data_IF_889324754836
#
_entry.id   IF_889324754836
#
_cell.length_a   1.000
_cell.length_b   1.000
_cell.length_c   1.000
_cell.angle_alpha   90.00
_cell.angle_beta   90.00
_cell.angle_gamma   90.00
#
_symmetry.space_group_name_H-M   'P 1'
#
loop_
_entity.id
_entity.type
_entity.pdbx_description
1 polymer ?
#
# COMPACT_ATOMS: atom_id res chain seq x y z
N UNK A 1 0.81 -64.35 15.78
CA UNK A 1 2.49 -64.18 14.97
C UNK A 1 1.98 -63.28 14.00
N UNK A 2 2.72 -62.14 13.75
CA UNK A 2 2.71 -61.03 12.67
C UNK A 2 1.33 -60.43 12.65
N UNK A 3 1.51 -59.30 13.55
CA UNK A 3 0.54 -57.65 13.40
C UNK A 3 1.04 -57.18 11.72
N UNK A 4 -0.12 -56.67 11.48
CA UNK A 4 0.26 -55.66 10.21
C UNK A 4 -0.42 -54.77 10.21
N UNK A 5 0.37 -53.36 10.75
CA UNK A 5 0.16 -51.96 11.02
C UNK A 5 0.19 -51.78 9.33
N UNK A 6 -0.74 -51.84 8.88
CA UNK A 6 -0.86 -50.49 7.59
C UNK A 6 -1.00 -48.86 7.95
N UNK A 7 0.35 -48.47 7.83
CA UNK A 7 0.51 -47.03 7.76
C UNK A 7 -0.73 -46.10 7.41
N UNK A 8 -1.42 -45.25 8.10
CA UNK A 8 -1.75 -44.51 7.64
C UNK A 8 -1.42 -43.48 7.07
N UNK A 9 -0.75 -43.11 6.18
CA UNK A 9 -1.02 -41.71 5.39
C UNK A 9 -1.11 -40.42 5.50
N UNK A 10 -1.14 -40.31 6.77
CA UNK A 10 -1.95 -38.53 6.53
C UNK A 10 -0.89 -37.92 5.65
N UNK A 11 -1.17 -37.15 4.39
CA UNK A 11 -0.69 -36.54 3.72
C UNK A 11 -1.00 -35.14 4.22
N UNK A 12 -0.60 -34.46 5.35
CA UNK A 12 -0.26 -33.00 5.70
C UNK A 12 0.04 -32.40 4.50
N UNK A 13 -0.54 -31.84 3.42
CA UNK A 13 -0.34 -30.80 2.70
C UNK A 13 -0.25 -29.27 3.46
N UNK A 14 0.74 -29.57 4.00
CA UNK A 14 1.42 -27.62 4.60
C UNK A 14 1.18 -26.73 3.76
N UNK A 15 -0.18 -26.06 3.77
CA UNK A 15 -0.71 -24.94 3.23
C UNK A 15 0.36 -24.16 3.52
N UNK A 16 1.67 -23.64 3.31
CA UNK A 16 2.64 -22.71 3.24
C UNK A 16 1.46 -21.56 2.52
N UNK A 17 0.87 -20.69 3.12
CA UNK A 17 0.42 -19.25 2.66
C UNK A 17 1.68 -18.62 2.14
N UNK A 18 2.20 -18.81 1.10
CA UNK A 18 3.31 -17.74 0.59
C UNK A 18 2.88 -16.51 0.42
N UNK A 19 3.74 -15.46 1.63
CA UNK A 19 2.90 -14.03 1.58
C UNK A 19 3.77 -13.36 0.48
N UNK A 20 3.16 -13.65 -0.37
CA UNK A 20 3.60 -12.79 -1.83
C UNK A 20 3.39 -11.00 -1.44
N UNK A 21 4.99 -10.37 -1.29
CA UNK A 21 5.05 -9.23 -1.05
C UNK A 21 4.89 -8.20 -1.60
N UNK A 22 3.78 -7.57 -2.10
CA UNK A 22 4.14 -6.24 -2.77
C UNK A 22 4.76 -5.56 -2.75
N UNK A 23 6.23 -5.26 -3.98
CA UNK A 23 6.71 -4.16 -4.10
C UNK A 23 6.15 -2.50 -5.05
N UNK A 24 4.99 -1.92 -4.19
CA UNK A 24 4.52 -0.92 -4.98
C UNK A 24 4.52 0.01 -4.33
N UNK A 25 4.95 1.25 -4.90
CA UNK A 25 4.78 2.89 -4.16
C UNK A 25 3.84 3.70 -4.79
N UNK A 26 3.36 4.38 -4.27
CA UNK A 26 2.60 5.34 -4.14
C UNK A 26 3.02 6.82 -4.83
N UNK A 27 3.28 6.62 -6.51
CA UNK A 27 3.92 8.09 -6.86
C UNK A 27 3.40 9.14 -6.79
N UNK A 28 2.18 8.83 -7.28
CA UNK A 28 0.83 10.71 -7.66
C UNK A 28 0.25 10.52 -6.63
N UNK A 29 -0.67 11.30 -5.83
CA UNK A 29 0.14 11.99 -4.69
C UNK A 29 1.76 11.67 -4.18
N UNK A 30 2.52 12.23 -4.33
CA UNK A 30 3.83 12.01 -3.72
C UNK A 30 3.63 10.86 -2.34
N UNK A 31 4.14 9.92 -2.24
CA UNK A 31 4.31 9.06 -1.23
C UNK A 31 5.34 10.02 -0.15
N UNK A 32 5.37 9.81 1.31
CA UNK A 32 5.99 10.55 2.23
C UNK A 32 7.81 10.57 1.49
N UNK A 33 8.68 11.11 1.55
CA UNK A 33 9.80 11.20 1.02
C UNK A 33 9.99 10.54 -0.49
N UNK A 34 9.23 9.98 -1.45
CA UNK A 34 9.43 9.30 -2.16
C UNK A 34 10.49 9.91 -3.29
N UNK A 35 11.19 9.11 -3.78
CA UNK A 35 12.49 9.64 -4.81
C UNK A 35 12.38 10.11 -6.16
N UNK A 36 10.89 10.01 -6.20
CA UNK A 36 10.44 10.24 -8.05
C UNK A 36 10.62 11.46 -8.55
N UNK A 37 11.12 12.18 -9.86
CA UNK A 37 11.26 13.53 -9.97
C UNK A 37 9.84 14.26 -9.97
N UNK A 38 9.92 15.53 -9.55
CA UNK A 38 8.27 15.83 -8.93
C UNK A 38 7.73 16.06 -7.76
N UNK A 39 8.38 15.01 -7.00
CA UNK A 39 8.29 14.89 -5.71
C UNK A 39 8.88 16.20 -4.76
N UNK A 40 8.45 16.79 -3.54
CA UNK A 40 9.00 17.18 -3.14
C UNK A 40 10.21 16.93 -2.27
N UNK A 41 11.45 17.64 -1.70
CA UNK A 41 12.42 17.29 -1.35
C UNK A 41 11.80 17.09 0.73
N UNK A 42 12.43 15.98 1.01
CA UNK A 42 12.06 15.83 2.34
C UNK A 42 12.20 17.27 3.61
N UNK A 43 11.52 16.86 4.47
CA UNK A 43 11.75 18.33 5.66
C UNK A 43 13.18 18.05 5.95
N UNK A 44 13.69 19.38 6.38
CA UNK A 44 14.37 19.44 7.08
C UNK A 44 15.47 18.43 8.32
N UNK A 45 15.87 17.82 8.31
CA UNK A 45 16.36 16.63 9.08
C UNK A 45 16.02 15.25 8.44
N UNK A 46 15.18 15.01 7.20
CA UNK A 46 15.26 13.77 6.91
C UNK A 46 15.40 13.43 5.80
N UNK A 47 15.52 12.24 4.88
CA UNK A 47 15.90 12.00 3.90
C UNK A 47 14.93 11.02 2.97
N UNK A 48 15.65 10.99 1.23
CA UNK A 48 14.45 10.29 0.78
C UNK A 48 14.78 8.64 0.80
N UNK A 49 14.09 8.21 0.73
CA UNK A 49 12.99 6.84 1.01
C UNK A 49 12.98 6.25 -0.43
N UNK A 50 14.93 5.65 -0.57
CA UNK A 50 14.54 4.35 -2.37
C UNK A 50 14.22 3.27 -1.49
N UNK A 51 13.58 3.33 -0.48
CA UNK A 51 12.82 2.17 -0.41
C UNK A 51 11.22 2.11 0.14
N UNK A 52 10.89 3.16 -0.29
CA UNK A 52 9.53 3.34 -0.75
C UNK A 52 8.43 2.19 -1.49
N UNK A 53 8.84 1.54 -2.31
CA UNK A 53 7.62 0.57 -3.03
C UNK A 53 7.85 -0.75 -2.10
N UNK A 54 8.93 -0.80 -0.68
CA UNK A 54 8.94 -1.85 0.19
C UNK A 54 8.41 -1.95 0.91
N UNK A 55 7.23 -3.07 0.94
CA UNK A 55 6.19 -3.23 1.82
C UNK A 55 7.01 -2.68 3.67
N UNK A 56 5.66 -2.04 4.64
CA UNK A 56 6.14 -1.69 5.37
C UNK A 56 6.38 -2.74 6.80
N UNK A 57 5.63 -3.87 6.35
CA UNK A 57 5.86 -4.71 7.61
C UNK A 57 5.62 -6.08 6.59
N UNK A 58 4.97 -7.80 7.44
CA UNK A 58 4.88 -8.55 7.14
C UNK A 58 3.29 -8.47 7.67
N UNK A 59 2.16 -9.23 6.92
CA UNK A 59 1.35 -9.63 7.80
C UNK A 59 1.08 -9.85 9.51
N UNK A 60 1.98 -10.42 9.59
CA UNK A 60 2.57 -11.18 11.36
C UNK A 60 2.93 -10.21 12.17
N UNK A 61 3.69 -8.67 11.18
CA UNK A 61 4.40 -8.07 12.07
C UNK A 61 4.20 -6.42 11.36
N UNK A 62 2.90 -5.94 11.20
CA UNK A 62 3.27 -4.75 10.56
C UNK A 62 3.76 -3.52 11.15
N UNK A 63 4.81 -3.02 10.18
CA UNK A 63 5.25 -1.64 11.33
C UNK A 63 4.26 -0.57 10.83
N UNK A 64 4.60 0.32 11.70
CA UNK A 64 4.04 1.73 11.85
C UNK A 64 5.00 2.84 11.86
N UNK A 65 4.77 3.97 11.73
CA UNK A 65 3.30 4.76 10.73
C UNK A 65 2.65 4.20 9.66
N UNK A 66 1.82 3.98 9.59
CA UNK A 66 1.47 3.42 7.77
C UNK A 66 1.96 4.20 6.91
N UNK A 67 1.91 5.18 6.54
CA UNK A 67 2.85 6.48 5.94
C UNK A 67 4.40 6.12 6.02
N UNK A 68 5.09 5.07 6.90
CA UNK A 68 6.25 5.04 7.04
C UNK A 68 7.48 6.17 7.23
N UNK A 69 6.42 7.28 7.49
CA UNK A 69 7.12 8.71 7.84
C UNK A 69 6.15 9.32 8.75
N UNK A 70 6.93 9.87 9.99
CA UNK A 70 5.77 10.82 10.47
C UNK A 70 5.77 12.58 10.23
N UNK A 71 7.01 12.41 9.67
CA UNK A 71 7.13 13.98 9.26
C UNK A 71 5.98 14.24 7.97
N UNK A 72 5.40 15.44 7.73
CA UNK A 72 4.78 15.76 6.76
C UNK A 72 5.66 16.52 5.64
N UNK A 73 5.42 16.78 3.68
CA UNK A 73 5.62 17.39 3.60
C UNK A 73 5.66 18.89 3.72
N UNK A 74 6.25 19.60 3.64
CA UNK A 74 6.48 21.12 3.71
C UNK A 74 5.14 21.99 2.71
N UNK A 75 5.51 21.48 1.25
CA UNK A 75 4.38 21.48 0.42
C UNK A 75 3.81 20.58 0.18
N UNK A 76 2.40 20.40 -0.02
CA UNK A 76 1.33 19.62 0.20
C UNK A 76 0.53 19.94 -1.14
N UNK A 77 0.33 18.94 -1.82
CA UNK A 77 -1.04 19.13 -3.20
C UNK A 77 -2.11 19.20 -2.07
N UNK A 78 -3.15 20.12 -2.41
CA UNK A 78 -4.40 20.57 -2.90
C UNK A 78 -5.58 19.82 -3.66
N UNK A 79 -6.63 19.64 -3.12
CA UNK A 79 -7.62 18.53 -3.48
C UNK A 79 -9.00 19.55 -3.24
N UNK A 80 -9.98 19.10 -4.01
CA UNK A 80 -11.11 19.87 -3.51
C UNK A 80 -11.99 18.79 -3.14
N UNK A 81 -12.84 18.37 -2.32
CA UNK A 81 -14.04 17.58 -1.99
C UNK A 81 -14.45 17.45 -3.46
N UNK A 82 -15.40 15.93 -3.54
CA UNK A 82 -15.61 15.49 -4.45
C UNK A 82 -14.95 15.37 -5.69
N UNK A 83 -13.40 15.75 -5.78
CA UNK A 83 -12.41 15.48 -7.25
C UNK A 83 -12.12 14.14 -7.22
N UNK A 84 -11.73 13.69 -8.34
CA UNK A 84 -11.29 12.47 -8.56
C UNK A 84 -9.41 12.43 -8.68
N UNK A 85 -9.17 12.17 -8.34
CA UNK A 85 -7.52 11.88 -7.96
C UNK A 85 -7.25 10.54 -8.68
N UNK A 86 -6.36 10.71 -10.21
CA UNK A 86 -5.81 9.80 -10.33
C UNK A 86 -4.34 9.11 -9.97
N UNK A 87 -4.42 8.52 -8.50
CA UNK A 87 -3.21 8.19 -7.95
C UNK A 87 -2.39 6.80 -8.89
N UNK A 88 -1.55 7.90 -8.80
CA UNK A 88 -0.18 7.13 -10.17
C UNK A 88 0.94 6.10 -8.77
N UNK A 89 1.17 4.62 -9.38
CA UNK A 89 2.01 3.76 -8.42
C UNK A 89 3.37 3.25 -9.34
N UNK A 90 4.20 3.16 -8.80
CA UNK A 90 5.21 2.83 -9.57
C UNK A 90 5.36 1.04 -9.05
N UNK A 91 5.19 0.22 -9.79
CA UNK A 91 5.16 -1.35 -9.96
C UNK A 91 6.30 -1.76 -9.87
N UNK A 92 7.00 -2.52 -8.75
CA UNK A 92 8.30 -2.75 -8.55
C UNK A 92 8.02 -4.60 -9.46
N UNK A 93 7.09 -5.21 -8.49
CA UNK A 93 6.50 -6.52 -8.50
C UNK A 93 5.01 -6.35 -7.60
N UNK A 94 4.04 -6.84 -8.44
CA UNK A 94 2.58 -6.73 -8.56
C UNK A 94 1.96 -8.33 -7.51
N UNK A 95 2.97 -8.59 -7.83
CA UNK A 95 2.67 -10.34 -7.06
C UNK A 95 1.26 -10.66 -6.86
N UNK A 96 0.71 -10.53 -8.34
CA UNK A 96 -0.94 -11.29 -8.28
C UNK A 96 -2.16 -10.17 -8.22
N UNK A 97 -1.54 -9.34 -7.56
CA UNK A 97 -2.54 -7.80 -7.12
C UNK A 97 -2.98 -8.57 -5.71
N UNK A 98 -4.27 -8.08 -5.25
CA UNK A 98 -4.74 -8.38 -4.27
C UNK A 98 -5.82 -7.12 -3.73
N UNK A 99 -5.85 -6.72 -2.65
CA UNK A 99 -6.92 -5.87 -1.82
C UNK A 99 -6.08 -4.32 -1.59
N UNK A 100 -6.92 -3.67 -1.71
CA UNK A 100 -6.38 -2.19 -1.24
C UNK A 100 -7.75 -1.14 -1.05
N UNK A 101 -7.18 -0.83 0.13
CA UNK A 101 -7.92 0.88 0.42
C UNK A 101 -7.45 1.94 0.47
N UNK A 102 -8.05 2.99 -0.23
CA UNK A 102 -7.73 4.57 -0.11
C UNK A 102 -8.59 4.81 1.45
N UNK A 103 -8.11 5.95 2.03
CA UNK A 103 -8.44 6.22 3.52
C UNK A 103 -8.38 7.44 3.45
N UNK A 104 -9.08 8.61 4.40
CA UNK A 104 -8.40 9.96 4.74
C UNK A 104 -8.25 10.01 6.22
N UNK A 105 -7.11 10.77 6.95
CA UNK A 105 -7.07 10.83 7.67
C UNK A 105 -6.74 12.01 8.35
N UNK A 106 -7.60 12.98 9.22
CA UNK A 106 -7.23 14.58 9.68
C UNK A 106 -6.56 14.57 10.79
N UNK A 107 -6.35 13.68 11.39
CA UNK A 107 -5.56 13.71 12.66
C UNK A 107 -4.29 13.25 12.91
N UNK A 108 -3.77 13.16 11.63
CA UNK A 108 -1.91 13.06 11.38
C UNK A 108 -1.75 11.59 11.47
N UNK A 109 -2.75 10.81 11.02
CA UNK A 109 -2.82 9.36 10.81
C UNK A 109 -3.14 8.19 11.72
N UNK A 110 -3.72 8.75 12.74
CA UNK A 110 -4.15 8.27 14.26
C UNK A 110 -5.58 7.18 13.86
N UNK A 111 -6.11 7.78 13.27
CA UNK A 111 -7.47 7.18 12.78
C UNK A 111 -7.87 7.64 10.95
N UNK A 112 -8.85 6.50 10.29
CA UNK A 112 -8.79 6.88 9.24
C UNK A 112 -10.21 6.28 8.47
N UNK A 113 -10.34 6.53 7.49
CA UNK A 113 -11.82 6.82 7.25
C UNK A 113 -11.09 6.37 5.61
N UNK A 114 -12.22 4.86 5.42
CA UNK A 114 -11.89 4.25 3.99
C UNK A 114 -12.75 4.91 3.35
N UNK A 115 -12.41 5.42 1.73
CA UNK A 115 -13.31 6.34 0.74
C UNK A 115 -13.56 5.44 -0.52
N UNK A 116 -12.10 4.70 -0.62
CA UNK A 116 -12.60 3.36 -1.36
C UNK A 116 -11.87 1.96 -1.57
N UNK A 117 -12.80 1.27 -1.40
CA UNK A 117 -11.91 -0.34 -1.46
C UNK A 117 -12.03 -0.93 -2.91
N UNK A 118 -10.72 -1.61 -3.11
CA UNK A 118 -10.30 -2.11 -4.19
C UNK A 118 -10.34 -3.72 -3.67
N UNK A 119 -12.11 -5.07 -3.74
CA UNK A 119 -11.23 -6.21 -3.15
C UNK A 119 -11.03 -7.34 -4.11
N UNK A 120 -9.58 -7.70 -3.60
CA UNK A 120 -9.26 -8.82 -4.85
C UNK A 120 -8.51 -8.88 -5.79
N UNK A 121 -8.68 -7.57 -6.71
CA UNK A 121 -8.66 -7.01 -8.02
C UNK A 121 -7.32 -5.84 -8.11
N UNK A 122 -6.80 -5.33 -6.80
CA UNK A 122 -6.46 -4.20 -6.89
C UNK A 122 -4.80 -4.88 -7.16
N UNK A 123 -4.60 -4.29 -8.34
CA UNK A 123 -3.50 -4.20 -9.25
C UNK A 123 -2.68 -5.82 -10.34
N UNK A 124 -4.29 -6.09 -9.82
CA UNK A 124 -3.94 -8.11 -10.79
C UNK A 124 -3.63 -7.59 -11.64
N UNK A 125 -3.72 -6.67 -12.78
CA UNK A 125 -3.17 -6.99 -14.20
C UNK A 125 -2.22 -5.89 -14.61
N UNK A 126 -1.59 -5.42 -13.17
CA UNK A 126 -0.46 -4.67 -13.21
C UNK A 126 0.57 -5.47 -13.51
N UNK A 127 1.83 -4.82 -14.32
CA UNK A 127 3.20 -5.64 -14.61
C UNK A 127 3.95 -5.02 -14.23
N UNK A 128 5.31 -5.58 -12.79
CA UNK A 128 6.55 -5.48 -13.04
C UNK A 128 7.32 -4.05 -13.87
N UNK A 129 8.01 -3.24 -13.68
CA UNK A 129 8.31 -1.86 -14.16
C UNK A 129 7.61 -1.17 -14.54
N UNK A 130 6.10 -1.07 -14.84
CA UNK A 130 5.48 -0.16 -15.35
C UNK A 130 4.43 0.72 -14.23
N UNK A 131 3.99 2.18 -14.78
CA UNK A 131 3.19 2.81 -13.72
C UNK A 131 1.47 2.31 -14.37
N UNK A 132 0.73 2.27 -12.44
CA UNK A 132 -0.26 1.88 -12.89
C UNK A 132 -1.04 2.80 -12.17
N UNK A 133 -2.74 3.48 -12.65
CA UNK A 133 -3.39 4.33 -11.96
C UNK A 133 -4.76 3.85 -12.01
N UNK A 134 -4.83 4.25 -10.61
CA UNK A 134 -6.37 3.88 -9.63
C UNK A 134 -6.94 5.32 -9.90
N UNK A 135 -8.62 5.62 -10.13
CA UNK A 135 -9.06 6.54 -9.81
C UNK A 135 -9.61 6.50 -8.49
N UNK A 136 -9.58 8.01 -7.51
CA UNK A 136 -10.16 7.92 -6.15
C UNK A 136 -11.09 9.16 -6.20
N UNK A 137 -12.02 8.79 -5.81
CA UNK A 137 -13.09 10.28 -5.48
C UNK A 137 -12.74 10.90 -4.17
N UNK A 138 -12.58 11.67 -3.82
CA UNK A 138 -12.85 12.12 -2.58
C UNK A 138 -14.24 12.55 -2.27
N UNK A 139 -14.83 12.24 -0.99
CA UNK A 139 -16.40 12.65 -0.69
C UNK A 139 -16.71 13.98 -1.00
N UNK A 140 -17.63 14.16 -1.83
CA UNK A 140 -18.38 15.29 -1.76
C UNK A 140 -18.56 16.08 -0.58
N UNK A 141 -18.80 15.60 0.22
CA UNK A 141 -19.31 16.19 1.87
C UNK A 141 -17.42 15.83 2.62
N UNK A 142 -16.65 16.13 2.10
CA UNK A 142 -14.90 15.80 3.16
C UNK A 142 -15.08 17.00 3.20
N UNK A 143 -15.04 16.98 5.10
CA UNK A 143 -14.67 18.06 5.27
C UNK A 143 -12.73 19.23 5.02
N UNK A 144 -12.86 20.22 4.82
CA UNK A 144 -11.41 21.00 4.41
C UNK A 144 -10.32 20.45 5.90
N UNK A 145 -9.47 20.59 5.28
CA UNK A 145 -8.26 19.74 6.41
C UNK A 145 -7.12 19.57 5.68
N UNK A 146 -6.39 18.91 6.56
CA UNK A 146 -4.59 18.74 6.24
C UNK A 146 -4.36 17.14 6.31
#
# INVERSE_FOLDING_TARGET
>A
MIMKFSLVVAALASFTAMTAQAHIGLSKPCGRYHPSAGCPSPPAGQSVDYNINSPIGTHSNPAFPICKHTVPYTQRAVYNAGQIINTEYSVGAPHGGGHCQYALSYDGGKTWVVIKTILRECFRNASGGTKHTIPVQIPSDAPSGK
#
